data_IF_719809340248
#
_entry.id   IF_719809340248
#
_cell.length_a   1.000
_cell.length_b   1.000
_cell.length_c   1.000
_cell.angle_alpha   90.00
_cell.angle_beta   90.00
_cell.angle_gamma   90.00
#
_symmetry.space_group_name_H-M   'P 1'
#
loop_
_entity.id
_entity.type
_entity.pdbx_description
1 polymer ?
#
# COMPACT_ATOMS: atom_id res chain seq x y z
N UNK A 1 -11.10 4.90 32.94
CA UNK A 1 -10.88 5.31 31.64
C UNK A 1 -11.72 4.91 30.45
N UNK A 2 -12.03 6.02 29.84
CA UNK A 2 -13.14 5.91 29.17
C UNK A 2 -12.51 4.85 27.82
N UNK A 3 -13.53 3.87 27.22
CA UNK A 3 -13.44 2.44 26.43
C UNK A 3 -13.01 4.14 25.18
N UNK A 4 -11.93 3.38 24.18
CA UNK A 4 -11.27 4.02 23.32
C UNK A 4 -11.68 3.15 21.99
N UNK A 5 -11.93 3.65 20.81
CA UNK A 5 -12.29 3.09 19.83
C UNK A 5 -11.59 3.61 18.21
N UNK A 6 -10.66 2.75 17.84
CA UNK A 6 -9.68 3.31 17.03
C UNK A 6 -9.81 2.35 15.50
N UNK A 7 -10.75 3.30 14.54
CA UNK A 7 -11.22 3.50 13.47
C UNK A 7 -10.59 4.40 12.24
N UNK A 8 -9.27 4.53 12.21
CA UNK A 8 -8.57 5.55 11.85
C UNK A 8 -7.47 4.53 10.91
N UNK A 9 -7.64 2.95 10.92
CA UNK A 9 -6.82 1.97 10.50
C UNK A 9 -6.51 2.11 8.63
N UNK A 10 -7.58 2.94 7.99
CA UNK A 10 -7.12 3.31 6.51
C UNK A 10 -6.26 4.10 6.78
N UNK A 11 -5.57 4.99 7.63
CA UNK A 11 -4.53 5.99 7.80
C UNK A 11 -3.56 4.96 8.05
N UNK A 12 -3.26 4.31 9.37
CA UNK A 12 -2.55 3.85 9.50
C UNK A 12 -2.56 2.56 10.65
N UNK A 13 -2.93 1.62 10.18
CA UNK A 13 -2.92 0.05 11.20
C UNK A 13 -1.95 -0.52 11.54
N UNK A 14 -2.34 -0.59 13.11
CA UNK A 14 -1.41 -0.80 14.11
C UNK A 14 -0.58 -1.65 13.74
N UNK A 15 0.53 -1.88 14.00
CA UNK A 15 1.03 -3.69 13.90
C UNK A 15 0.64 -4.81 14.47
N UNK A 16 0.98 -5.90 13.95
CA UNK A 16 -0.30 -7.29 14.48
C UNK A 16 0.76 -7.65 15.44
N UNK A 17 0.51 -8.91 16.29
CA UNK A 17 1.56 -9.13 16.99
C UNK A 17 2.68 -10.39 16.68
N UNK A 18 2.03 -10.65 15.09
CA UNK A 18 2.85 -11.07 14.03
C UNK A 18 4.39 -10.74 13.79
N UNK A 19 4.15 -9.25 13.31
CA UNK A 19 4.46 -7.95 12.91
C UNK A 19 5.57 -7.81 14.08
N UNK A 20 5.63 -7.33 15.35
CA UNK A 20 5.96 -7.22 16.44
C UNK A 20 6.90 -8.21 16.57
N UNK A 21 6.47 -9.49 16.92
CA UNK A 21 7.23 -10.80 17.06
C UNK A 21 8.33 -11.25 16.34
N UNK A 22 7.95 -11.04 14.63
CA UNK A 22 9.12 -11.07 13.96
C UNK A 22 10.29 -9.76 13.63
N UNK A 23 9.99 -8.40 14.25
CA UNK A 23 10.70 -7.45 14.23
C UNK A 23 11.88 -7.65 15.50
N UNK A 24 11.04 -8.23 16.62
CA UNK A 24 11.99 -8.29 17.84
C UNK A 24 12.86 -9.44 17.83
N UNK A 25 12.57 -10.68 16.91
CA UNK A 25 13.42 -11.73 16.89
C UNK A 25 14.36 -11.18 16.29
N UNK A 26 14.15 -10.56 14.68
CA UNK A 26 15.15 -9.95 13.83
C UNK A 26 16.24 -8.68 14.33
N UNK A 27 15.56 -8.55 15.54
CA UNK A 27 16.79 -6.88 15.79
C UNK A 27 18.32 -7.51 16.37
N UNK A 28 18.45 -8.45 16.56
CA UNK A 28 19.94 -8.59 16.89
C UNK A 28 20.70 -9.16 16.08
N UNK A 29 20.09 -8.94 14.67
CA UNK A 29 20.90 -9.95 13.08
C UNK A 29 21.76 -8.53 12.91
N UNK A 30 22.79 -8.93 12.39
CA UNK A 30 23.88 -8.05 11.51
C UNK A 30 23.22 -7.15 10.37
N UNK A 31 24.51 -7.13 9.66
CA UNK A 31 24.77 -6.52 8.38
C UNK A 31 24.49 -7.18 7.35
N UNK A 32 23.18 -7.53 6.57
CA UNK A 32 23.35 -8.96 5.92
C UNK A 32 24.50 -8.89 4.95
N UNK A 33 25.18 -7.56 4.65
CA UNK A 33 26.19 -7.40 3.78
C UNK A 33 27.90 -8.22 4.13
N UNK A 34 27.76 -8.73 4.79
CA UNK A 34 28.83 -8.97 5.97
C UNK A 34 29.11 -10.26 5.77
N UNK A 35 30.11 -10.75 5.87
CA UNK A 35 30.36 -12.39 5.59
C UNK A 35 30.70 -13.55 6.82
N UNK A 36 30.78 -12.82 8.25
CA UNK A 36 30.74 -13.31 9.11
C UNK A 36 29.19 -13.99 9.41
N UNK A 37 29.69 -14.76 10.37
CA UNK A 37 28.02 -15.48 11.09
C UNK A 37 26.70 -14.69 10.73
N UNK A 38 26.88 -13.53 12.04
CA UNK A 38 25.52 -12.74 12.07
C UNK A 38 25.33 -12.16 10.99
N UNK A 39 26.19 -11.63 9.78
CA UNK A 39 25.84 -11.43 8.82
C UNK A 39 25.30 -12.07 7.51
N UNK A 40 25.73 -13.46 7.61
CA UNK A 40 25.05 -14.51 7.13
C UNK A 40 23.26 -14.98 7.17
N UNK A 41 23.43 -15.07 8.94
CA UNK A 41 21.72 -14.83 9.35
C UNK A 41 21.44 -13.80 8.91
N UNK A 42 21.81 -12.76 8.97
CA UNK A 42 20.96 -11.61 8.74
C UNK A 42 20.26 -11.58 6.91
N UNK A 43 21.62 -12.33 6.17
CA UNK A 43 20.81 -12.63 4.47
C UNK A 43 19.93 -13.50 4.60
N UNK A 44 19.68 -14.22 5.45
CA UNK A 44 19.09 -15.49 5.35
C UNK A 44 17.57 -14.88 5.54
N UNK A 45 17.42 -14.15 6.72
CA UNK A 45 16.39 -13.56 7.32
C UNK A 45 15.63 -12.71 6.18
N UNK A 46 16.66 -12.25 5.70
CA UNK A 46 15.99 -11.06 4.64
C UNK A 46 15.33 -11.46 3.13
N UNK A 47 16.23 -12.76 2.94
CA UNK A 47 15.42 -13.49 1.74
C UNK A 47 14.63 -14.00 2.14
N UNK A 48 14.39 -14.77 3.33
CA UNK A 48 13.45 -15.48 3.63
C UNK A 48 11.89 -14.76 3.43
N UNK A 49 11.90 -13.48 4.50
CA UNK A 49 10.98 -11.89 3.96
C UNK A 49 10.50 -12.21 2.79
N UNK A 50 11.87 -11.67 1.71
CA UNK A 50 11.75 -11.30 0.69
C UNK A 50 10.69 -12.62 -0.39
N UNK A 51 11.03 -13.71 0.45
CA UNK A 51 10.14 -15.41 -0.49
C UNK A 51 8.93 -15.04 -0.02
N UNK A 52 8.80 -14.75 1.41
CA UNK A 52 7.17 -14.92 2.16
C UNK A 52 6.38 -13.50 0.90
N UNK A 53 6.95 -12.99 0.80
CA UNK A 53 6.02 -11.76 0.38
C UNK A 53 5.97 -11.84 -1.62
N UNK A 54 7.05 -12.78 -1.62
CA UNK A 54 6.75 -13.28 -3.30
C UNK A 54 5.45 -14.19 -3.50
N UNK A 55 5.60 -14.72 -2.51
CA UNK A 55 4.61 -15.76 -2.34
C UNK A 55 3.43 -15.56 -1.90
N UNK A 56 3.35 -14.79 -1.12
CA UNK A 56 2.37 -14.17 -0.69
C UNK A 56 1.29 -12.96 -2.34
N UNK A 57 2.01 -12.41 -2.98
CA UNK A 57 1.47 -11.65 -4.05
C UNK A 57 1.60 -12.23 -5.43
N UNK A 58 2.20 -13.88 -5.29
CA UNK A 58 2.37 -14.11 -6.82
C UNK A 58 3.54 -13.66 -7.63
N UNK A 59 4.17 -13.37 -6.84
CA UNK A 59 5.61 -12.76 -7.82
C UNK A 59 6.77 -13.75 -7.32
N UNK A 60 8.11 -13.07 -8.32
CA UNK A 60 9.33 -13.88 -8.37
C UNK A 60 10.19 -13.34 -6.59
N UNK A 61 10.83 -13.91 -6.04
CA UNK A 61 11.32 -13.24 -4.90
C UNK A 61 12.70 -11.97 -5.47
N UNK A 62 13.29 -11.87 -6.99
CA UNK A 62 14.43 -10.92 -7.25
C UNK A 62 13.03 -9.81 -8.04
N UNK A 63 11.90 -9.99 -7.78
CA UNK A 63 11.37 -9.06 -8.07
C UNK A 63 10.75 -7.71 -7.17
N UNK A 64 10.84 -8.43 -5.77
CA UNK A 64 10.70 -7.96 -4.81
C UNK A 64 11.65 -7.10 -4.17
N UNK A 65 11.73 -5.62 -4.22
CA UNK A 65 12.66 -4.65 -3.95
C UNK A 65 12.17 -3.88 -2.67
N UNK A 66 12.86 -3.90 -1.62
CA UNK A 66 12.62 -3.17 0.40
C UNK A 66 12.69 -1.38 -0.29
N UNK A 67 11.98 -0.85 0.29
CA UNK A 67 12.08 0.87 0.15
C UNK A 67 11.85 1.55 1.82
N UNK A 68 11.80 2.35 1.35
CA UNK A 68 11.40 3.24 3.49
C UNK A 68 9.81 3.16 3.49
N UNK A 69 8.75 2.77 2.47
CA UNK A 69 8.00 3.04 2.63
C UNK A 69 7.15 3.04 1.11
N UNK A 70 5.62 3.31 0.91
CA UNK A 70 4.86 3.33 -0.01
C UNK A 70 5.61 4.41 -1.18
N UNK A 71 5.82 5.56 -0.17
CA UNK A 71 6.48 6.76 -1.18
C UNK A 71 7.30 7.17 -1.66
N UNK A 72 8.42 5.83 -1.04
CA UNK A 72 9.43 6.34 -1.72
C UNK A 72 8.98 4.99 -2.98
N UNK A 73 8.50 3.97 -2.61
CA UNK A 73 8.34 2.85 -3.89
C UNK A 73 7.41 3.74 -4.99
N UNK A 74 6.14 4.18 -4.81
CA UNK A 74 5.52 5.21 -5.89
C UNK A 74 6.32 5.98 -6.40
N UNK A 75 7.40 6.80 -5.82
CA UNK A 75 8.14 7.77 -6.70
C UNK A 75 9.24 7.21 -7.15
N UNK A 76 10.10 6.20 -6.90
CA UNK A 76 10.96 5.01 -7.76
C UNK A 76 10.11 4.28 -9.09
N UNK A 77 8.85 4.03 -8.58
CA UNK A 77 8.07 3.66 -9.98
C UNK A 77 8.22 4.48 -10.80
N UNK A 78 7.70 5.59 -10.46
CA UNK A 78 7.17 7.19 -11.15
C UNK A 78 8.69 7.34 -11.99
N UNK A 79 9.82 7.55 -11.35
CA UNK A 79 10.86 8.10 -11.97
C UNK A 79 11.49 7.05 -12.81
N UNK A 80 11.00 5.55 -12.87
CA UNK A 80 11.51 4.74 -13.96
C UNK A 80 10.13 4.60 -15.13
N UNK A 81 8.99 4.93 -14.67
CA UNK A 81 8.16 4.90 -15.41
C UNK A 81 8.41 6.13 -16.86
N UNK A 82 8.38 7.09 -16.06
CA UNK A 82 9.04 8.20 -16.79
C UNK A 82 10.09 8.41 -17.55
N UNK A 83 10.98 7.49 -17.30
CA UNK A 83 12.25 7.05 -17.90
C UNK A 83 12.52 6.46 -19.37
N UNK A 84 11.38 5.53 -19.11
CA UNK A 84 11.58 4.53 -20.42
C UNK A 84 10.03 4.89 -20.98
N UNK A 85 9.25 6.00 -21.13
CA UNK A 85 8.00 6.31 -21.61
C UNK A 85 7.85 7.49 -22.19
N UNK A 86 7.33 7.52 -23.77
CA UNK A 86 7.67 8.34 -24.38
C UNK A 86 6.15 9.71 -23.86
N UNK A 87 4.95 8.76 -23.39
CA UNK A 87 3.59 9.54 -22.79
C UNK A 87 3.11 8.94 -21.51
N UNK A 88 3.49 9.79 -20.86
CA UNK A 88 2.42 9.27 -19.53
C UNK A 88 1.55 9.36 -18.85
N UNK A 89 0.42 8.12 -18.75
CA UNK A 89 -1.02 9.04 -18.56
C UNK A 89 -1.56 8.29 -17.16
N UNK A 90 -2.28 8.88 -16.72
CA UNK A 90 -2.48 8.64 -15.62
C UNK A 90 -4.07 9.69 -14.77
N UNK A 91 -4.62 9.36 -14.06
CA UNK A 91 -6.11 9.46 -13.50
C UNK A 91 -5.68 10.74 -12.55
N UNK A 92 -5.44 11.93 -12.81
CA UNK A 92 -4.83 12.65 -12.11
C UNK A 92 -5.69 13.13 -10.60
N UNK A 93 -6.99 13.12 -10.51
CA UNK A 93 -7.99 13.63 -9.92
C UNK A 93 -8.03 12.25 -8.77
N UNK A 94 -7.30 11.28 -8.46
CA UNK A 94 -7.75 9.71 -7.72
C UNK A 94 -6.21 9.02 -7.39
N UNK A 95 -5.37 9.57 -8.13
CA UNK A 95 -3.80 9.27 -7.30
C UNK A 95 -3.35 9.91 -5.96
N UNK A 96 -2.98 8.95 -5.35
CA UNK A 96 -2.00 9.71 -4.14
C UNK A 96 -1.08 10.70 -4.47
N UNK A 97 -0.79 11.48 -3.22
CA UNK A 97 0.17 13.08 -3.65
C UNK A 97 1.19 12.14 -4.32
N UNK A 98 2.04 10.87 -3.45
CA UNK A 98 3.46 10.22 -4.26
C UNK A 98 3.10 10.21 -5.19
N UNK A 99 2.24 9.95 -6.38
CA UNK A 99 2.16 9.87 -7.91
C UNK A 99 2.03 11.16 -8.48
N UNK A 100 0.88 11.93 -7.88
CA UNK A 100 1.01 13.59 -8.36
C UNK A 100 1.33 14.33 -8.73
N UNK A 101 2.44 14.41 -7.15
CA UNK A 101 3.29 15.29 -7.66
C UNK A 101 4.73 14.91 -8.20
N UNK A 102 5.05 14.11 -8.70
CA UNK A 102 5.61 13.51 -9.70
C UNK A 102 5.74 14.64 -10.71
N UNK A 103 6.87 15.32 -11.11
CA UNK A 103 6.60 15.93 -12.40
C UNK A 103 6.53 15.96 -13.52
N UNK A 104 5.77 16.21 -14.14
CA UNK A 104 5.52 16.16 -15.40
C UNK A 104 6.68 16.55 -16.28
N UNK A 105 7.56 16.49 -15.94
CA UNK A 105 8.85 16.96 -17.09
C UNK A 105 9.48 16.07 -18.12
N UNK A 106 9.25 15.54 -18.75
CA UNK A 106 9.82 14.81 -19.80
C UNK A 106 11.62 14.79 -19.60
N UNK A 107 11.84 13.67 -19.00
CA UNK A 107 13.41 13.14 -19.04
C UNK A 107 13.33 12.71 -20.83
N UNK A 108 14.81 13.09 -21.03
CA UNK A 108 14.24 12.59 -22.90
C UNK A 108 14.05 10.85 -22.71
N UNK A 109 13.05 10.45 -23.18
CA UNK A 109 12.50 9.15 -23.04
C UNK A 109 13.53 8.03 -23.70
N UNK A 110 13.36 7.02 -23.82
CA UNK A 110 14.51 6.30 -23.65
C UNK A 110 13.66 4.98 -24.84
N UNK A 111 12.75 5.03 -24.71
CA UNK A 111 11.26 4.19 -25.69
C UNK A 111 10.41 5.02 -25.80
N UNK A 112 10.13 5.00 -27.01
CA UNK A 112 8.21 5.22 -27.34
C UNK A 112 7.14 4.65 -26.60
N UNK A 113 7.54 3.65 -25.92
CA UNK A 113 6.40 2.93 -25.16
C UNK A 113 4.92 3.80 -24.65
N UNK A 114 4.27 4.12 -24.45
CA UNK A 114 3.28 4.52 -23.85
C UNK A 114 3.12 3.87 -22.49
N UNK A 115 2.91 4.96 -20.91
CA UNK A 115 3.41 4.82 -19.71
C UNK A 115 1.98 4.84 -19.28
N UNK A 116 1.64 3.79 -18.43
CA UNK A 116 0.22 4.06 -17.46
C UNK A 116 0.40 4.05 -16.25
N UNK A 117 0.19 4.56 -15.17
CA UNK A 117 0.11 4.64 -13.88
C UNK A 117 -1.66 4.75 -13.64
N UNK A 118 -2.28 3.84 -12.64
CA UNK A 118 -3.21 3.51 -11.88
C UNK A 118 -3.46 3.22 -10.66
N UNK A 119 -3.87 3.97 -9.16
CA UNK A 119 -4.04 2.95 -7.95
C UNK A 119 -4.69 2.08 -8.26
N UNK A 120 -4.81 0.89 -7.62
CA UNK A 120 -5.52 -0.47 -7.44
C UNK A 120 -6.61 -0.39 -5.93
N UNK A 121 -6.71 0.65 -5.21
CA UNK A 121 -8.00 1.02 -4.62
C UNK A 121 -7.81 2.76 -4.51
N UNK A 122 -8.58 3.50 -4.31
CA UNK A 122 -9.05 5.00 -3.83
C UNK A 122 -8.58 5.03 -2.21
N UNK A 123 -7.63 5.35 -1.62
CA UNK A 123 -7.36 5.18 0.19
C UNK A 123 -8.45 6.15 0.51
N UNK A 124 -9.14 6.85 0.20
CA UNK A 124 -10.04 8.24 0.71
C UNK A 124 -11.50 7.45 0.35
N UNK A 125 -11.79 7.20 -0.56
CA UNK A 125 -13.37 6.59 -1.11
C UNK A 125 -13.50 5.22 -0.88
N UNK A 126 -12.33 4.32 -0.45
CA UNK A 126 -12.17 3.20 -0.41
C UNK A 126 -12.43 2.54 -2.25
N UNK A 127 -13.05 2.79 -3.31
CA UNK A 127 -12.98 2.55 -4.64
C UNK A 127 -12.23 1.53 -5.03
N UNK A 128 -12.87 0.28 -5.31
CA UNK A 128 -11.53 -0.72 -5.67
C UNK A 128 -11.23 -0.41 -7.53
N UNK A 129 -10.57 -0.58 -8.26
CA UNK A 129 -10.19 -0.60 -9.63
C UNK A 129 -9.67 -1.52 -10.45
N UNK A 130 -10.81 -2.32 -11.50
CA UNK A 130 -10.65 -3.03 -12.43
C UNK A 130 -9.17 -3.04 -12.81
N UNK A 131 -7.94 -3.19 -12.45
CA UNK A 131 -6.36 -3.32 -12.82
C UNK A 131 -6.76 -4.34 -14.39
N UNK A 132 -7.11 -5.36 -14.00
CA UNK A 132 -6.75 -6.00 -15.23
C UNK A 132 -7.36 -5.92 -16.54
N UNK A 133 -8.74 -5.26 -16.47
CA UNK A 133 -9.59 -4.57 -17.51
C UNK A 133 -8.46 -3.23 -18.17
N UNK A 134 -7.71 -2.06 -17.31
CA UNK A 134 -6.69 -1.83 -17.65
C UNK A 134 -5.90 -2.16 -18.31
N UNK A 135 -5.21 -2.89 -17.81
CA UNK A 135 -3.91 -3.60 -18.61
C UNK A 135 -4.35 -4.32 -19.57
N UNK A 136 -5.14 -4.92 -20.18
CA UNK A 136 -6.01 -5.81 -21.28
C UNK A 136 -6.07 -4.57 -22.15
N UNK A 137 -6.89 -3.52 -21.94
CA UNK A 137 -6.83 -2.61 -22.53
C UNK A 137 -5.58 -1.44 -23.20
N UNK A 138 -4.30 -1.80 -22.78
CA UNK A 138 -3.21 -1.10 -22.93
C UNK A 138 -1.91 -2.32 -22.47
N UNK A 139 -1.87 -3.34 -24.27
CA UNK A 139 -1.34 -4.32 -23.45
C UNK A 139 0.25 -3.78 -24.04
N UNK A 140 0.72 -3.26 -24.46
CA UNK A 140 1.74 -2.11 -25.15
C UNK A 140 2.63 -1.28 -23.61
N UNK A 141 1.29 -0.68 -23.17
CA UNK A 141 2.08 -0.05 -22.10
C UNK A 141 2.97 -0.62 -20.96
N UNK A 142 3.89 0.41 -20.59
CA UNK A 142 4.51 0.17 -18.99
C UNK A 142 3.69 0.33 -17.97
N UNK A 143 2.98 -0.34 -17.08
CA UNK A 143 2.01 -0.28 -16.03
C UNK A 143 2.63 -0.24 -15.09
N UNK A 144 2.11 1.12 -14.30
CA UNK A 144 3.06 0.85 -12.94
C UNK A 144 1.70 1.11 -11.86
N UNK A 145 1.05 0.12 -10.86
CA UNK A 145 0.10 0.47 -9.82
C UNK A 145 0.80 0.97 -8.69
N UNK A 146 -0.02 1.86 -7.89
CA UNK A 146 0.07 2.03 -6.38
C UNK A 146 -1.41 1.27 -5.46
N UNK A 147 -0.63 -0.20 -5.17
CA UNK A 147 -1.46 -0.95 -4.58
C UNK A 147 -1.47 -0.73 -2.95
N UNK A 148 -0.98 0.24 -2.04
CA UNK A 148 -0.98 0.81 -1.09
C UNK A 148 -2.42 0.64 -0.36
N UNK A 149 -3.00 0.82 -0.61
CA UNK A 149 -4.43 0.76 0.08
C UNK A 149 -5.25 -0.97 -0.11
N UNK A 150 -4.62 -1.70 -1.44
CA UNK A 150 -5.21 -2.86 -1.65
C UNK A 150 -4.37 -4.29 -0.93
N UNK A 151 -3.21 -3.96 -0.35
CA UNK A 151 -2.42 -5.04 -0.04
C UNK A 151 -2.44 -5.06 1.04
N UNK A 152 -3.00 -6.33 1.41
CA UNK A 152 -3.65 -6.86 2.73
C UNK A 152 -4.23 -6.60 3.02
N UNK A 153 -5.27 -5.91 2.54
CA UNK A 153 -7.44 -5.36 2.32
C UNK A 153 -8.23 -6.68 1.95
N UNK A 154 -7.47 -6.37 0.12
CA UNK A 154 -8.43 -7.02 -1.14
C UNK A 154 -7.23 -8.14 -1.83
N UNK A 155 -6.97 -9.47 -2.09
CA UNK A 155 -6.58 -10.16 -2.86
C UNK A 155 -6.16 -9.30 -3.83
N UNK A 156 -4.57 -9.92 -3.91
CA UNK A 156 -3.76 -9.09 -4.52
C UNK A 156 -2.52 -10.33 -5.45
N UNK A 157 -2.81 -10.58 -7.13
CA UNK A 157 -2.36 -11.53 -7.37
C UNK A 157 -1.12 -10.67 -8.41
N UNK A 158 -0.43 -10.00 -8.23
CA UNK A 158 0.82 -9.55 -9.00
C UNK A 158 0.92 -9.98 -10.55
N UNK A 159 0.70 -11.61 -10.81
CA UNK A 159 0.98 -11.96 -12.44
C UNK A 159 0.05 -12.17 -12.57
N UNK A 160 -1.25 -12.24 -11.95
CA UNK A 160 -2.58 -11.95 -12.75
C UNK A 160 -2.96 -10.76 -13.18
N UNK A 161 -2.90 -9.91 -12.42
CA UNK A 161 -2.79 -8.39 -12.68
C UNK A 161 -1.38 -7.82 -13.85
N UNK A 162 -0.74 -8.71 -14.08
CA UNK A 162 0.27 -8.35 -15.04
C UNK A 162 0.71 -7.13 -15.29
N UNK A 163 0.35 -5.83 -14.38
CA UNK A 163 1.36 -4.79 -14.32
C UNK A 163 3.03 -4.89 -14.48
N UNK A 164 3.18 -4.14 -14.70
CA UNK A 164 4.94 -4.17 -14.48
C UNK A 164 5.96 -3.52 -13.33
N UNK A 165 4.62 -2.89 -12.57
CA UNK A 165 5.85 -2.25 -11.30
C UNK A 165 4.15 -2.53 -10.08
N UNK A 166 4.43 -2.87 -9.15
CA UNK A 166 3.57 -2.64 -8.12
C UNK A 166 4.13 -2.03 -6.78
N UNK A 167 3.66 -0.89 -6.36
CA UNK A 167 3.93 -0.44 -4.95
C UNK A 167 3.15 -0.61 -3.53
N UNK A 168 3.70 -0.28 -2.58
CA UNK A 168 3.02 -0.60 -1.44
C UNK A 168 3.65 -0.23 0.32
N UNK A 169 2.98 0.20 1.07
CA UNK A 169 3.70 0.38 2.29
C UNK A 169 3.35 -0.66 3.69
N UNK A 170 4.00 -1.32 4.32
CA UNK A 170 3.49 -2.02 5.58
C UNK A 170 2.56 -1.63 6.55
N UNK A 171 2.81 -0.55 7.18
CA UNK A 171 1.61 0.12 7.44
C UNK A 171 0.23 0.30 7.49
N UNK A 172 -0.61 -0.51 5.72
CA UNK A 172 -1.29 -0.27 5.67
C UNK A 172 -2.10 -1.49 6.30
N UNK A 173 -1.44 -2.82 6.80
CA UNK A 173 -1.67 -3.81 6.70
C UNK A 173 -1.41 -5.23 8.02
N UNK A 174 -0.48 -3.89 9.36
CA UNK A 174 -0.41 -4.04 10.31
C UNK A 174 1.22 -4.29 10.39
N UNK A 175 1.98 -4.34 9.71
CA UNK A 175 3.40 -3.98 9.14
C UNK A 175 3.73 -2.90 10.11
N UNK A 176 5.15 -2.86 10.35
CA UNK A 176 5.43 -1.18 11.35
C UNK A 176 5.90 -0.29 10.65
N UNK A 177 5.53 0.73 10.61
CA UNK A 177 6.32 2.05 9.41
C UNK A 177 7.40 2.32 9.11
N UNK A 178 8.01 2.27 8.59
CA UNK A 178 9.43 2.61 8.01
C UNK A 178 9.57 1.60 6.92
N UNK A 179 9.36 0.82 6.84
CA UNK A 179 9.36 -0.02 5.16
C UNK A 179 8.34 0.18 4.12
N UNK A 180 8.51 -0.45 3.25
CA UNK A 180 7.92 -0.31 2.38
C UNK A 180 8.22 -1.50 0.53
N UNK A 181 8.07 -1.62 -0.46
CA UNK A 181 7.79 -2.47 -1.03
C UNK A 181 7.60 -1.93 -2.44
N UNK A 182 8.49 -2.11 -3.34
CA UNK A 182 8.45 -2.35 -5.20
C UNK A 182 8.84 -3.46 -5.37
N UNK A 183 7.53 -3.95 -6.29
CA UNK A 183 7.54 -5.06 -7.34
C UNK A 183 7.91 -4.50 -8.83
N UNK A 184 8.99 -5.10 -9.28
CA UNK A 184 9.14 -5.09 -10.75
C UNK A 184 9.00 -6.26 -11.70
N UNK A 185 8.13 -6.40 -12.37
CA UNK A 185 8.51 -7.56 -13.18
C UNK A 185 9.65 -7.78 -13.83
N UNK A 186 10.00 -8.99 -14.20
CA UNK A 186 11.29 -8.92 -14.47
C UNK A 186 11.32 -8.71 -15.85
N UNK A 187 12.78 -8.36 -16.10
CA UNK A 187 12.97 -7.70 -17.81
C UNK A 187 12.24 -6.38 -17.50
N UNK A 188 11.77 -6.07 -16.60
CA UNK A 188 11.18 -4.34 -16.30
C UNK A 188 12.24 -3.82 -15.98
N UNK A 189 12.06 -2.66 -17.00
CA UNK A 189 13.32 -1.34 -16.54
C UNK A 189 13.45 -1.00 -15.71
N UNK A 190 14.12 -0.41 -14.62
CA UNK A 190 14.29 -0.36 -13.16
C UNK A 190 15.70 0.71 -13.39
N UNK A 191 15.50 2.64 -12.91
CA UNK A 191 16.46 3.22 -12.90
C UNK A 191 16.51 2.70 -11.21
N UNK A 192 18.14 3.21 -10.69
CA UNK A 192 18.60 3.44 -9.54
C UNK A 192 18.54 4.64 -9.16
N UNK A 193 17.63 5.17 -8.20
CA UNK A 193 16.77 5.98 -7.36
C UNK A 193 17.79 6.29 -6.31
N UNK A 194 18.02 5.71 -5.47
CA UNK A 194 18.95 5.73 -4.30
C UNK A 194 20.38 5.42 -4.62
N UNK A 195 21.37 5.66 -4.57
CA UNK A 195 22.50 5.47 -5.50
C UNK A 195 23.89 5.08 -3.99
N UNK A 196 24.26 3.90 -3.93
CA UNK A 196 25.12 3.63 -2.73
C UNK A 196 25.94 2.30 -2.95
N UNK A 197 25.68 1.58 -2.01
CA UNK A 197 26.18 0.12 -2.22
C UNK A 197 25.63 -0.59 -2.86
N UNK A 198 25.90 -2.18 -3.29
CA UNK A 198 25.38 -3.43 -3.97
C UNK A 198 23.67 -3.40 -3.04
N UNK A 199 23.49 -3.19 -2.09
CA UNK A 199 21.87 -3.55 -1.54
C UNK A 199 21.12 -3.84 -2.77
N UNK A 200 20.05 -4.50 -2.57
CA UNK A 200 18.80 -4.03 -3.69
C UNK A 200 19.46 -4.66 -5.25
N UNK A 201 20.39 -5.61 -5.40
CA UNK A 201 20.77 -6.19 -6.57
C UNK A 201 21.51 -4.37 -7.24
N UNK A 202 22.15 -3.90 -6.27
CA UNK A 202 22.27 -1.98 -6.52
C UNK A 202 21.95 -1.39 -7.38
N UNK A 203 20.48 -1.39 -7.32
CA UNK A 203 19.03 -0.80 -7.70
C UNK A 203 18.78 0.27 -6.73
N UNK A 204 19.17 0.24 -5.01
CA UNK A 204 18.66 0.81 -3.91
C UNK A 204 19.52 0.91 -3.11
N UNK A 205 20.60 1.78 -3.06
CA UNK A 205 21.67 1.49 -1.90
C UNK A 205 21.43 2.11 -0.28
N UNK A 206 22.35 1.42 0.77
CA UNK A 206 21.54 2.01 2.18
C UNK A 206 22.09 0.31 2.65
N UNK A 207 22.11 0.48 3.76
CA UNK A 207 21.77 -1.08 4.79
C UNK A 207 20.95 -1.64 4.61
N UNK A 208 20.21 -2.49 4.48
CA UNK A 208 18.24 -3.04 4.55
C UNK A 208 18.06 -3.39 5.87
N UNK A 209 16.80 -3.28 6.34
CA UNK A 209 16.65 -3.32 7.86
C UNK A 209 15.63 -4.34 7.70
N UNK A 210 16.71 -5.69 8.01
CA UNK A 210 16.37 -6.91 8.36
C UNK A 210 14.87 -7.27 9.30
N UNK A 211 14.91 -6.36 10.23
CA UNK A 211 13.85 -6.46 11.19
C UNK A 211 12.71 -5.78 10.78
N UNK A 212 13.10 -5.04 10.02
CA UNK A 212 11.46 -4.36 8.99
C UNK A 212 10.98 -5.21 7.79
N UNK A 213 11.93 -5.71 7.33
CA UNK A 213 11.73 -6.72 6.23
C UNK A 213 10.65 -7.83 7.04
N UNK A 214 11.26 -8.30 7.72
CA UNK A 214 10.63 -9.37 8.62
C UNK A 214 9.46 -9.41 9.14
N UNK A 215 9.74 -8.30 9.45
CA UNK A 215 7.70 -7.60 10.00
C UNK A 215 7.33 -7.20 9.13
N UNK A 216 7.30 -6.88 7.93
CA UNK A 216 6.58 -6.31 6.73
C UNK A 216 5.68 -7.90 6.24
N UNK A 217 6.40 -8.95 6.27
CA UNK A 217 6.80 -9.93 5.82
C UNK A 217 5.55 -10.92 6.56
N UNK A 218 6.00 -10.76 7.57
CA UNK A 218 4.62 -11.74 8.95
C UNK A 218 3.40 -11.23 9.03
N UNK A 219 3.07 -9.60 8.60
CA UNK A 219 2.45 -9.05 8.78
C UNK A 219 1.05 -9.29 7.41
N UNK A 220 1.97 -9.41 6.80
CA UNK A 220 1.41 -9.39 5.11
C UNK A 220 1.21 -10.86 5.32
N UNK A 221 1.66 -12.09 5.27
CA UNK A 221 1.41 -13.45 5.59
C UNK A 221 0.10 -13.57 6.41
N UNK A 222 -0.06 -13.21 7.49
CA UNK A 222 -1.30 -13.12 8.59
C UNK A 222 -2.18 -12.65 7.70
N UNK A 223 -1.93 -11.63 7.14
CA UNK A 223 -3.24 -10.89 6.13
C UNK A 223 -3.97 -11.92 5.56
N UNK A 224 -2.67 -12.52 4.02
CA UNK A 224 -3.30 -12.80 3.42
C UNK A 224 -3.94 -14.16 3.65
N UNK A 225 -3.61 -15.26 4.99
CA UNK A 225 -3.85 -16.24 5.15
C UNK A 225 -5.31 -16.31 5.98
N UNK A 226 -5.51 -14.85 6.83
CA UNK A 226 -7.21 -14.67 6.97
C UNK A 226 -8.34 -13.67 6.17
N UNK A 227 -7.64 -13.52 4.99
CA UNK A 227 -7.89 -12.34 3.99
C UNK A 227 -9.52 -13.05 3.74
N UNK A 228 -10.17 -13.73 3.06
CA UNK A 228 -11.20 -13.63 2.68
C UNK A 228 -12.67 -13.54 4.18
N UNK A 229 -12.15 -14.68 4.69
CA UNK A 229 -13.08 -14.60 6.41
C UNK A 229 -12.92 -13.03 6.75
N UNK A 230 -11.81 -12.22 6.97
CA UNK A 230 -11.58 -11.30 7.36
C UNK A 230 -12.40 -10.12 6.72
N UNK A 231 -12.34 -9.91 5.17
CA UNK A 231 -12.77 -8.81 4.24
C UNK A 231 -14.21 -9.45 4.80
N UNK A 232 -14.96 -10.39 4.68
CA UNK A 232 -16.61 -10.64 5.08
C UNK A 232 -16.65 -9.71 6.04
N UNK A 233 -16.21 -10.46 7.23
CA UNK A 233 -16.66 -9.90 8.56
C UNK A 233 -16.66 -8.40 8.64
N UNK A 234 -15.77 -7.59 8.16
CA UNK A 234 -14.65 -6.28 8.12
C UNK A 234 -16.06 -5.47 7.29
N UNK A 235 -16.41 -6.07 6.56
CA UNK A 235 -17.75 -5.74 5.05
C UNK A 235 -18.73 -5.40 6.52
N UNK A 236 -19.19 -6.53 6.65
CA UNK A 236 -20.13 -6.66 7.83
C UNK A 236 -20.48 -5.35 9.08
N UNK A 237 -19.53 -5.32 9.21
CA UNK A 237 -19.14 -4.08 10.40
C UNK A 237 -19.58 -2.53 9.90
N UNK A 238 -18.79 -3.19 8.55
CA UNK A 238 -19.21 -1.44 8.13
C UNK A 238 -20.31 -1.44 7.57
N UNK A 239 -21.09 -2.15 7.19
CA UNK A 239 -22.38 -1.91 6.74
C UNK A 239 -23.45 -1.86 7.90
N UNK A 240 -23.32 -2.41 8.81
CA UNK A 240 -24.07 -2.28 10.12
C UNK A 240 -23.65 -0.33 10.31
N UNK A 241 -22.49 -0.32 10.42
CA UNK A 241 -22.16 1.13 10.78
C UNK A 241 -23.10 2.02 10.26
N UNK A 242 -23.14 1.76 8.96
CA UNK A 242 -23.35 2.57 7.58
C UNK A 242 -24.70 2.65 7.78
N UNK A 243 -25.43 1.53 8.21
CA UNK A 243 -27.33 1.63 8.45
C UNK A 243 -27.56 2.25 9.68
N UNK A 244 -26.86 1.62 10.09
CA UNK A 244 -27.53 2.71 11.62
C UNK A 244 -27.24 4.19 11.86
N UNK A 245 -25.99 4.55 11.13
CA UNK A 245 -25.93 6.20 10.69
C UNK A 245 -27.19 6.66 9.79
N UNK A 246 -27.53 6.04 8.78
CA UNK A 246 -28.27 6.35 7.80
C UNK A 246 -29.72 6.62 8.54
N UNK A 247 -29.67 5.28 9.53
CA UNK A 247 -31.05 5.69 10.51
C UNK A 247 -31.23 6.58 11.43
N UNK A 248 -30.14 7.20 11.73
CA UNK A 248 -30.13 7.86 13.22
C UNK A 248 -29.50 9.36 13.08
N UNK A 249 -28.82 9.76 12.10
CA UNK A 249 -28.18 10.75 11.38
C UNK A 249 -28.74 11.06 10.53
N UNK A 250 -29.72 12.31 10.24
CA UNK A 250 -29.89 12.69 8.79
C UNK A 250 -29.30 13.64 8.36
N UNK A 251 -29.32 13.58 7.32
CA UNK A 251 -28.37 14.13 6.07
C UNK A 251 -27.04 13.69 5.77
N UNK A 252 -27.24 12.09 5.78
CA UNK A 252 -25.72 11.22 6.11
C UNK A 252 -25.75 10.64 4.46
N UNK A 253 -24.59 11.07 3.97
CA UNK A 253 -24.28 10.62 2.88
C UNK A 253 -22.96 9.52 2.54
N UNK A 254 -22.68 8.11 1.95
CA UNK A 254 -21.49 8.11 1.55
C UNK A 254 -20.74 8.07 0.59
N UNK A 255 -19.52 8.57 0.33
CA UNK A 255 -18.97 8.92 -0.75
C UNK A 255 -17.72 7.77 -1.57
N UNK A 256 -17.91 7.58 -2.80
CA UNK A 256 -18.03 6.40 -3.71
C UNK A 256 -18.32 5.37 -3.82
N UNK A 257 -18.54 4.29 -4.39
CA UNK A 257 -19.36 3.64 -4.88
C UNK A 257 -19.77 2.13 -3.54
N UNK A 258 -21.17 1.76 -3.23
CA UNK A 258 -21.54 1.34 -1.84
C UNK A 258 -22.67 0.57 -2.39
N UNK A 259 -22.35 -0.59 -1.91
CA UNK A 259 -23.73 -1.59 -1.35
C UNK A 259 -23.60 -2.35 -0.79
N UNK A 260 -24.37 -2.63 0.17
CA UNK A 260 -24.23 -3.51 1.30
C UNK A 260 -23.96 -4.88 0.90
N UNK A 261 -22.80 -5.64 1.31
CA UNK A 261 -22.39 -6.81 1.59
C UNK A 261 -21.34 -6.97 0.33
N UNK A 262 -21.31 -5.90 -0.53
CA UNK A 262 -20.11 -5.95 -1.42
C UNK A 262 -18.59 -5.72 -0.64
N UNK A 263 -17.42 -6.56 -1.45
CA UNK A 263 -16.00 -6.36 -1.16
C UNK A 263 -15.50 -6.21 -2.70
N UNK A 264 -16.17 -5.91 -3.67
CA UNK A 264 -15.52 -5.78 -4.88
C UNK A 264 -15.15 -4.53 -5.38
N UNK A 265 -16.23 -3.93 -5.37
CA UNK A 265 -16.03 -2.28 -5.49
C UNK A 265 -15.95 -1.48 -4.81
N UNK A 266 -15.63 -2.05 -3.40
CA UNK A 266 -15.00 -1.25 -1.88
C UNK A 266 -13.91 -1.61 -1.18
N UNK A 267 -13.12 -1.01 -0.49
CA UNK A 267 -12.42 -1.66 0.59
C UNK A 267 -13.35 -2.06 1.75
N UNK A 268 -12.91 -3.51 2.33
CA UNK A 268 -14.18 -3.60 3.11
C UNK A 268 -14.26 -3.10 4.51
N UNK A 269 -12.94 -2.46 4.59
CA UNK A 269 -13.16 -1.78 6.14
C UNK A 269 -13.44 0.44 5.85
N UNK A 270 -13.45 0.56 4.65
CA UNK A 270 -13.45 1.64 4.50
C UNK A 270 -14.51 2.45 4.34
N UNK A 271 -15.14 3.45 5.36
CA UNK A 271 -16.64 3.91 5.66
C UNK A 271 -16.70 5.45 5.40
N UNK A 272 -16.19 5.86 4.00
CA UNK A 272 -16.17 7.70 4.19
C UNK A 272 -17.63 7.67 3.72
N UNK A 273 -17.77 8.82 4.75
CA UNK A 273 -19.11 9.70 5.10
C UNK A 273 -19.11 11.02 5.40
N UNK A 274 -20.12 11.76 4.35
CA UNK A 274 -20.15 12.92 4.49
C UNK A 274 -21.52 13.25 5.22
N UNK A 275 -21.44 14.31 6.11
CA UNK A 275 -22.55 14.65 7.08
C UNK A 275 -22.90 16.38 6.47
N UNK A 276 -24.01 16.52 6.37
CA UNK A 276 -24.41 17.85 5.72
C UNK A 276 -24.59 18.72 6.97
N UNK A 277 -23.95 20.14 6.47
CA UNK A 277 -23.85 20.94 7.33
C UNK A 277 -22.51 21.05 9.20
N UNK A 278 -21.84 19.74 8.50
CA UNK A 278 -20.84 19.63 10.15
C UNK A 278 -19.88 19.54 8.84
N UNK A 279 -18.89 20.71 9.67
CA UNK A 279 -17.36 20.68 9.36
C UNK A 279 -16.63 19.89 9.92
N UNK A 280 -16.06 18.94 9.20
CA UNK A 280 -15.09 17.71 9.14
C UNK A 280 -14.14 17.63 10.58
N UNK A 281 -13.48 19.06 10.55
CA UNK A 281 -12.55 18.56 11.82
C UNK A 281 -13.22 18.99 12.99
N UNK A 282 -14.17 19.79 13.36
CA UNK A 282 -15.09 19.51 14.46
C UNK A 282 -15.18 18.52 15.11
N UNK A 283 -16.07 17.58 13.77
CA UNK A 283 -16.59 16.44 13.81
C UNK A 283 -15.55 15.27 14.30
N UNK A 284 -14.67 15.38 13.89
CA UNK A 284 -13.21 14.38 14.42
C UNK A 284 -12.54 14.83 15.70
N UNK A 285 -12.95 15.76 16.37
CA UNK A 285 -12.15 16.50 17.38
C UNK A 285 -12.72 15.88 18.71
N UNK A 286 -14.75 16.31 18.08
CA UNK A 286 -15.35 15.49 19.15
C UNK A 286 -15.53 14.29 19.34
N UNK A 287 -15.48 13.36 18.00
CA UNK A 287 -15.38 11.99 18.71
C UNK A 287 -14.26 11.57 19.27
N UNK A 288 -13.12 12.26 18.95
CA UNK A 288 -11.54 11.89 20.02
C UNK A 288 -12.11 12.39 21.21
N UNK A 289 -12.92 13.75 21.54
CA UNK A 289 -12.75 13.74 22.89
C UNK A 289 -14.13 12.46 23.63
N UNK A 290 -14.46 12.21 22.55
CA UNK A 290 -15.67 10.86 23.29
C UNK A 290 -14.69 9.35 23.11
N UNK A 291 -13.19 9.59 22.98
CA UNK A 291 -12.82 8.24 22.35
C UNK A 291 -12.42 7.68 21.61
N UNK A 292 -13.30 8.01 20.44
CA UNK A 292 -13.62 7.42 19.01
C UNK A 292 -12.90 8.10 17.85
N UNK A 293 -11.42 7.42 17.34
CA UNK A 293 -10.47 8.08 16.62
C UNK A 293 -10.59 7.63 15.24
N UNK A 294 -10.83 8.82 14.84
CA UNK A 294 -11.21 8.56 12.77
C UNK A 294 -10.74 10.26 12.31
N UNK A 295 -9.81 10.04 11.03
CA UNK A 295 -9.61 10.61 9.87
C UNK A 295 -10.88 11.76 9.36
N UNK A 296 -10.65 12.69 8.97
CA UNK A 296 -11.51 13.60 7.83
C UNK A 296 -10.87 13.39 6.72
N UNK A 297 -11.30 12.72 5.35
CA UNK A 297 -10.49 12.93 3.95
C UNK A 297 -9.78 11.79 4.17
N UNK A 298 -8.14 12.05 3.59
CA UNK A 298 -6.84 12.37 3.38
C UNK A 298 -6.00 12.10 5.12
N UNK A 299 -5.96 11.64 5.81
CA UNK A 299 -4.96 11.69 6.80
C UNK A 299 -4.05 12.67 6.56
N UNK A 300 -3.20 12.33 5.26
CA UNK A 300 -2.04 13.04 4.64
C UNK A 300 -2.65 14.48 4.49
N UNK A 301 -3.90 14.70 4.17
CA UNK A 301 -3.91 16.18 4.37
C UNK A 301 -4.86 16.85 5.11
N UNK A 302 -5.12 16.10 6.33
CA UNK A 302 -5.82 17.14 6.63
C UNK A 302 -5.11 18.08 8.22
N UNK A 303 -4.07 18.91 7.64
CA UNK A 303 -2.95 19.41 8.47
C UNK A 303 -2.64 20.59 7.82
N UNK A 304 -3.40 20.86 6.75
CA UNK A 304 -3.04 21.83 5.29
C UNK A 304 -4.43 22.89 5.53
#
# INVERSE_FOLDING_TARGET
MLKSYYFDAAAHEPPSPAAIKAFTRALPLGNPSALHACGVAAKIALEEARASIAQDLNCLPEEVYFTSGATEACNWMMESLSAYTGKLTFPRHYEHHAVLEYPSVGHPHLTDRPGLTHMMANNETGEIYDILSMRCNAPNALFACDATAAVGQIPVDFKALGVDYLAFGAHKFGGISGIGCLIVKKDTPLLSMIRGGGQEWGKRGGTESVALACAMAAALHERTNKMLIGMKQIALCRDLLITNLFRFVPDTYVNGPYTPGDVLLRLPGNANLSFLGVESQALVMSLSAEGVYASSGSACTSGE
#
